data_IF_701079449203
#
_entry.id   IF_701079449203
#
_cell.length_a   1.000
_cell.length_b   1.000
_cell.length_c   1.000
_cell.angle_alpha   90.00
_cell.angle_beta   90.00
_cell.angle_gamma   90.00
#
_symmetry.space_group_name_H-M   'P 1'
#
loop_
_entity.id
_entity.type
_entity.pdbx_description
1 polymer ?
#
# COMPACT_ATOMS: atom_id res chain seq x y z
N UNK A 1 5.83 -9.66 -1.97
CA UNK A 1 5.15 -8.99 -2.51
C UNK A 1 4.39 -10.13 -2.77
N UNK A 2 2.56 -9.87 -1.93
CA UNK A 2 1.46 -10.67 -1.91
C UNK A 2 1.33 -10.97 -3.69
N UNK A 3 0.26 -12.24 -4.15
CA UNK A 3 0.11 -12.54 -5.64
C UNK A 3 -1.69 -12.84 -5.31
N UNK A 4 -2.31 -11.75 -6.33
CA UNK A 4 -3.75 -11.98 -6.25
C UNK A 4 -4.37 -13.45 -6.16
N UNK A 5 -3.71 -14.75 -6.93
CA UNK A 5 -4.09 -16.11 -6.98
C UNK A 5 -3.97 -16.60 -6.07
N UNK A 6 -2.83 -16.93 -4.98
CA UNK A 6 -2.69 -16.80 -3.83
C UNK A 6 -3.62 -16.39 -3.45
N UNK A 7 -4.21 -15.30 -2.66
CA UNK A 7 -5.33 -14.98 -2.06
C UNK A 7 -6.87 -15.42 -2.53
N UNK A 8 -6.60 -15.23 -3.57
CA UNK A 8 -7.95 -16.08 -3.97
C UNK A 8 -7.92 -17.93 -3.53
N UNK A 9 -7.42 -18.55 -3.77
CA UNK A 9 -6.97 -20.07 -3.89
C UNK A 9 -7.12 -20.09 -2.20
N UNK A 10 -6.20 -19.65 -1.07
CA UNK A 10 -6.09 -19.43 0.00
C UNK A 10 -7.99 -19.17 0.38
N UNK A 11 -8.14 -18.11 0.19
CA UNK A 11 -9.58 -17.37 0.10
C UNK A 11 -10.76 -18.79 0.13
N UNK A 12 -10.84 -19.99 -0.98
CA UNK A 12 -11.32 -20.54 -1.45
C UNK A 12 -11.60 -21.62 -0.66
N UNK A 13 -10.01 -22.47 -0.13
CA UNK A 13 -9.80 -23.45 0.76
C UNK A 13 -9.99 -23.35 2.00
N UNK A 14 -8.87 -22.13 2.19
CA UNK A 14 -9.22 -21.80 4.00
C UNK A 14 -10.23 -20.59 4.09
N UNK A 15 -10.85 -19.75 3.55
CA UNK A 15 -11.95 -18.81 3.78
C UNK A 15 -12.72 -19.19 4.70
N UNK A 16 -13.21 -19.89 4.86
CA UNK A 16 -13.88 -20.33 6.09
C UNK A 16 -13.24 -20.24 7.65
N UNK A 17 -11.64 -20.52 7.85
CA UNK A 17 -11.17 -20.15 8.45
C UNK A 17 -10.46 -18.80 8.51
N UNK A 18 -11.02 -18.22 7.31
CA UNK A 18 -10.30 -16.82 7.57
C UNK A 18 -8.50 -16.59 7.33
N UNK A 19 -8.09 -18.09 7.11
CA UNK A 19 -6.26 -18.03 6.50
C UNK A 19 -6.14 -16.99 5.64
N UNK A 20 -6.79 -16.68 4.47
CA UNK A 20 -6.38 -15.73 3.37
C UNK A 20 -6.03 -14.35 3.61
N UNK A 21 -6.96 -13.78 5.50
CA UNK A 21 -6.68 -12.62 5.56
C UNK A 21 -5.17 -12.52 6.18
N UNK A 22 -4.89 -13.21 6.79
CA UNK A 22 -3.35 -13.56 7.42
C UNK A 22 -2.49 -12.96 6.84
N UNK A 23 -2.83 -13.80 4.99
CA UNK A 23 -2.31 -13.96 3.87
C UNK A 23 -1.76 -12.10 3.25
N UNK A 24 -3.08 -11.54 3.15
CA UNK A 24 -3.16 -10.26 3.28
C UNK A 24 -2.39 -9.50 4.01
N UNK A 25 -2.38 -10.17 4.91
CA UNK A 25 -1.60 -8.92 6.33
C UNK A 25 -2.58 -7.85 7.22
N UNK A 26 -4.05 -8.99 7.01
CA UNK A 26 -4.97 -8.05 8.13
C UNK A 26 -5.33 -9.16 9.30
N UNK A 27 -4.26 -8.94 10.16
CA UNK A 27 -4.14 -10.47 11.19
C UNK A 27 -5.45 -10.31 12.39
N UNK A 28 -5.68 -8.63 12.36
CA UNK A 28 -7.22 -8.56 13.31
C UNK A 28 -8.71 -9.21 12.96
N UNK A 29 -8.55 -9.10 11.61
CA UNK A 29 -9.69 -9.58 10.61
C UNK A 29 -9.56 -11.37 10.41
N UNK A 30 -8.12 -11.56 10.43
CA UNK A 30 -8.05 -13.07 10.49
C UNK A 30 -8.33 -13.85 11.70
N UNK A 31 -8.48 -13.45 13.03
CA UNK A 31 -8.08 -13.49 14.83
C UNK A 31 -9.59 -13.88 14.61
N UNK A 32 -10.73 -12.41 13.96
CA UNK A 32 -12.04 -12.54 14.20
C UNK A 32 -12.52 -13.54 13.80
N UNK A 33 -12.18 -13.92 11.86
CA UNK A 33 -12.37 -14.94 11.55
C UNK A 33 -12.23 -16.10 12.35
N UNK A 34 -11.09 -16.55 13.08
CA UNK A 34 -10.68 -17.94 13.74
C UNK A 34 -11.47 -18.05 15.18
N UNK A 35 -12.63 -17.08 15.59
CA UNK A 35 -12.90 -16.75 16.85
C UNK A 35 -14.42 -17.03 16.51
N UNK A 36 -14.58 -16.37 14.88
CA UNK A 36 -16.53 -17.15 14.56
C UNK A 36 -16.50 -18.42 13.46
N UNK A 37 -15.10 -19.20 13.51
CA UNK A 37 -15.20 -20.01 12.58
C UNK A 37 -16.31 -20.97 12.66
N UNK A 38 -16.61 -21.49 14.05
CA UNK A 38 -18.09 -22.36 14.51
C UNK A 38 -19.42 -21.41 14.01
N UNK A 39 -19.36 -20.22 13.89
CA UNK A 39 -20.79 -19.85 13.55
C UNK A 39 -21.12 -19.96 12.23
N UNK A 40 -20.02 -20.69 11.29
CA UNK A 40 -20.45 -20.58 10.02
C UNK A 40 -20.88 -19.31 8.94
N UNK A 41 -20.43 -18.04 10.02
CA UNK A 41 -20.70 -16.62 9.62
C UNK A 41 -19.50 -15.97 8.98
N UNK A 42 -18.57 -16.72 9.24
CA UNK A 42 -17.38 -16.14 8.16
C UNK A 42 -16.92 -16.93 7.01
N UNK A 43 -17.89 -18.16 6.54
CA UNK A 43 -17.81 -18.80 5.26
C UNK A 43 -18.53 -18.06 4.61
N UNK A 44 -19.58 -17.15 4.91
CA UNK A 44 -20.44 -16.49 3.72
C UNK A 44 -20.15 -15.08 3.78
N UNK A 45 -19.25 -14.93 4.52
CA UNK A 45 -18.32 -13.49 4.60
C UNK A 45 -16.97 -14.18 3.47
N UNK A 46 -16.30 -14.84 4.06
CA UNK A 46 -15.23 -15.58 2.55
C UNK A 46 -15.84 -15.37 1.13
N UNK A 47 -17.02 -16.15 1.00
CA UNK A 47 -17.65 -15.94 -0.36
C UNK A 47 -17.72 -14.93 -0.83
N UNK A 48 -18.22 -13.55 -0.27
CA UNK A 48 -18.52 -12.29 -1.18
C UNK A 48 -17.22 -11.78 -0.87
N UNK A 49 -16.30 -12.15 -0.29
CA UNK A 49 -14.90 -11.76 -0.34
C UNK A 49 -14.10 -12.41 -2.00
N UNK A 50 -14.23 -13.86 -1.92
CA UNK A 50 -13.73 -14.88 -2.61
C UNK A 50 -14.40 -13.94 -4.70
N UNK A 51 -15.75 -13.45 -4.26
CA UNK A 51 -16.08 -12.91 -5.54
C UNK A 51 -15.29 -11.24 -5.62
N UNK A 52 -15.05 -10.97 -4.58
CA UNK A 52 -14.68 -9.08 -4.45
C UNK A 52 -12.85 -9.53 -5.18
N UNK A 53 -12.36 -10.89 -4.49
CA UNK A 53 -10.91 -10.71 -4.77
C UNK A 53 -10.58 -11.26 -6.37
N UNK A 54 -11.90 -11.97 -7.00
CA UNK A 54 -11.47 -12.56 -8.30
C UNK A 54 -11.99 -11.33 -9.17
N UNK A 55 -12.73 -10.13 -9.21
CA UNK A 55 -13.44 -9.61 -9.84
C UNK A 55 -12.56 -8.17 -9.75
N UNK A 56 -11.27 -7.89 -8.67
CA UNK A 56 -10.81 -7.09 -8.11
C UNK A 56 -9.68 -6.99 -9.24
N UNK A 57 -9.20 -5.67 -9.84
CA UNK A 57 -7.77 -5.78 -10.51
C UNK A 57 -6.49 -6.10 -10.08
N UNK A 58 -5.55 -6.43 -10.75
CA UNK A 58 -4.06 -6.84 -10.34
C UNK A 58 -3.27 -5.50 -9.76
N UNK A 59 -3.90 -4.24 -10.66
CA UNK A 59 -3.39 -2.94 -10.00
C UNK A 59 -3.88 -2.16 -8.63
N UNK A 60 -5.10 -2.35 -8.56
CA UNK A 60 -5.85 -2.54 -7.02
C UNK A 60 -5.58 -2.93 -5.88
N UNK A 61 -5.23 -4.53 -6.41
CA UNK A 61 -4.94 -5.55 -5.35
C UNK A 61 -3.87 -5.36 -5.06
N UNK A 62 -2.68 -4.79 -5.71
CA UNK A 62 -1.29 -4.67 -5.49
C UNK A 62 -1.19 -2.78 -4.80
N UNK A 63 -2.27 -2.22 -4.97
CA UNK A 63 -2.66 -0.60 -4.69
C UNK A 63 -2.78 -0.85 -2.77
N UNK A 64 -3.69 -2.13 -2.48
CA UNK A 64 -4.51 -1.92 -1.37
C UNK A 64 -3.90 -3.00 -0.24
N UNK A 65 -2.97 -4.02 -0.88
CA UNK A 65 -2.19 -5.29 -0.02
C UNK A 65 -0.63 -5.13 -0.10
N UNK A 66 -0.54 -4.78 -0.88
CA UNK A 66 1.19 -4.45 -1.04
C UNK A 66 1.69 -3.02 -0.97
N UNK A 67 1.39 -1.97 -0.22
CA UNK A 67 1.43 -0.79 -0.32
C UNK A 67 1.42 -0.33 1.15
N UNK A 68 1.96 -1.61 2.36
CA UNK A 68 1.90 -1.24 3.63
C UNK A 68 3.05 -0.46 4.19
N UNK A 69 4.01 -0.52 2.85
CA UNK A 69 5.32 0.62 3.20
C UNK A 69 5.67 1.86 2.77
N UNK A 70 4.41 2.33 2.20
CA UNK A 70 4.31 3.02 1.98
C UNK A 70 4.01 4.54 2.15
N UNK A 71 3.24 4.71 3.65
CA UNK A 71 2.27 5.37 3.96
C UNK A 71 2.55 5.84 5.22
N UNK A 72 3.03 4.48 6.40
CA UNK A 72 3.65 4.76 7.56
C UNK A 72 4.45 5.77 7.76
N UNK A 73 4.26 6.88 7.20
CA UNK A 73 5.58 7.86 7.56
C UNK A 73 6.32 8.23 6.12
N UNK A 74 5.70 8.78 5.23
CA UNK A 74 6.91 9.41 4.29
C UNK A 74 7.59 10.72 4.87
N UNK A 75 8.19 9.96 5.56
CA UNK A 75 9.89 10.84 5.42
C UNK A 75 10.11 11.04 4.29
N UNK A 76 10.56 12.23 3.37
CA UNK A 76 10.65 12.25 2.14
C UNK A 76 12.01 10.97 1.89
N UNK A 77 11.32 10.03 1.22
CA UNK A 77 12.49 8.86 0.85
C UNK A 77 13.72 9.61 0.12
N UNK A 78 14.78 9.56 0.57
CA UNK A 78 16.18 10.25 0.13
C UNK A 78 16.17 10.23 -1.49
N UNK A 79 15.71 9.16 -2.43
CA UNK A 79 15.24 9.35 -3.75
C UNK A 79 14.50 10.63 -4.44
N UNK A 80 13.44 10.64 -3.63
CA UNK A 80 12.21 11.32 -3.72
C UNK A 80 12.71 13.01 -3.68
N UNK A 81 13.27 13.36 -2.31
CA UNK A 81 14.32 14.46 -2.18
C UNK A 81 15.40 14.93 -3.24
N UNK A 82 15.99 13.64 -3.87
CA UNK A 82 17.10 13.94 -5.00
C UNK A 82 16.90 14.18 -6.51
N UNK A 83 15.51 13.46 -6.08
CA UNK A 83 14.77 14.01 -7.71
C UNK A 83 13.95 15.61 -7.41
N UNK A 84 13.32 16.06 -6.29
CA UNK A 84 12.71 17.52 -6.28
C UNK A 84 14.18 18.23 -6.35
N UNK A 85 15.49 18.16 -5.98
CA UNK A 85 16.25 19.24 -5.94
C UNK A 85 16.71 18.93 -7.78
N UNK A 86 16.83 17.65 -8.24
CA UNK A 86 17.06 17.91 -9.64
C UNK A 86 15.76 18.70 -10.34
N UNK A 87 14.96 18.52 -10.28
CA UNK A 87 13.35 19.57 -10.90
C UNK A 87 13.90 20.86 -9.86
N UNK A 88 14.38 21.43 -8.96
CA UNK A 88 14.59 22.59 -8.69
C UNK A 88 16.01 23.21 -9.42
N UNK A 89 17.07 22.48 -9.70
CA UNK A 89 18.24 23.15 -10.57
C UNK A 89 17.99 23.35 -11.94
N UNK A 90 17.00 22.74 -12.58
CA UNK A 90 16.49 22.52 -14.00
C UNK A 90 15.75 24.25 -14.03
N UNK A 91 14.49 24.14 -12.96
CA UNK A 91 13.97 25.49 -12.78
C UNK A 91 15.06 26.91 -12.67
N UNK A 92 15.61 26.45 -12.30
CA UNK A 92 16.56 27.63 -11.82
C UNK A 92 17.55 27.56 -12.94
N UNK A 93 18.32 27.02 -13.47
CA UNK A 93 19.12 26.49 -14.88
C UNK A 93 18.12 27.42 -16.30
N UNK A 94 16.74 27.22 -16.31
CA UNK A 94 15.74 27.73 -17.21
C UNK A 94 15.46 29.66 -16.97
N UNK A 95 16.10 29.88 -15.70
CA UNK A 95 15.98 31.35 -14.99
C UNK A 95 14.61 31.26 -14.73
N UNK A 96 13.63 30.65 -14.29
CA UNK A 96 11.89 30.45 -13.96
C UNK A 96 12.19 31.30 -12.43
N UNK A 97 12.99 30.91 -11.70
CA UNK A 97 13.42 30.90 -10.33
C UNK A 97 14.37 31.58 -10.02
N UNK A 98 14.39 32.64 -9.53
CA UNK A 98 15.83 33.42 -8.70
C UNK A 98 16.57 32.52 -7.31
N UNK A 99 18.07 32.97 -7.42
CA UNK A 99 19.20 32.29 -6.69
C UNK A 99 18.33 32.23 -5.32
N UNK A 100 17.80 33.33 -5.04
CA UNK A 100 17.20 32.80 -3.32
C UNK A 100 15.83 32.36 -3.56
N UNK A 101 14.72 32.25 -4.34
CA UNK A 101 14.00 30.94 -4.39
C UNK A 101 14.17 29.78 -4.19
N UNK A 102 15.43 29.56 -5.13
CA UNK A 102 16.28 28.62 -5.41
C UNK A 102 16.73 27.96 -4.20
N UNK A 103 17.28 28.64 -3.33
CA UNK A 103 18.41 28.55 -1.87
C UNK A 103 17.14 28.20 -0.67
N UNK A 104 16.16 28.88 -0.66
CA UNK A 104 14.91 28.56 0.66
C UNK A 104 14.20 27.09 -0.18
N UNK A 105 14.22 27.06 -0.77
CA UNK A 105 13.34 26.02 -1.60
C UNK A 105 14.09 24.16 -1.07
N UNK A 106 15.30 24.65 -1.65
CA UNK A 106 16.64 23.78 -1.22
C UNK A 106 16.74 23.20 0.12
N UNK A 107 16.42 24.20 0.86
CA UNK A 107 16.87 24.18 2.45
C UNK A 107 15.80 23.52 2.92
N UNK A 108 14.49 23.81 2.29
CA UNK A 108 13.14 23.40 2.97
C UNK A 108 13.22 21.88 2.99
N UNK A 109 13.37 21.61 1.67
CA UNK A 109 13.25 20.22 1.17
C UNK A 109 14.26 18.96 2.54
N UNK A 110 15.56 19.74 2.58
CA UNK A 110 16.79 19.37 3.15
C UNK A 110 16.48 19.09 4.57
N UNK A 111 15.46 19.80 5.51
CA UNK A 111 15.06 20.00 6.71
C UNK A 111 13.97 18.84 6.89
N UNK A 112 13.41 18.43 5.80
CA UNK A 112 11.49 18.11 5.64
C UNK A 112 12.17 16.46 5.68
N UNK A 113 13.52 16.37 5.28
CA UNK A 113 13.97 14.87 5.10
C UNK A 113 14.88 14.11 6.62
#
# INVERSE_FOLDING_TARGET
MKTKSTAIILCFFGGWLGIHKFYLGQNVAGILYLLFFWTCIPSLIAFVEFFILVLMSDIEFNTKYNQVIASTGRAVSAKDATSALADLKTLFDSGIITAEEYEEKRQNLLKSL
#
